data_IF_906467051474
#
_entry.id   IF_906467051474
#
_cell.length_a   1.000
_cell.length_b   1.000
_cell.length_c   1.000
_cell.angle_alpha   90.00
_cell.angle_beta   90.00
_cell.angle_gamma   90.00
#
_symmetry.space_group_name_H-M   'P 1'
#
loop_
_entity.id
_entity.type
_entity.pdbx_description
1 polymer ?
#
# COMPACT_ATOMS: atom_id res chain seq x y z
N UNK A 1 14.25 27.90 37.28
CA UNK A 1 13.77 26.52 38.12
C UNK A 1 12.25 26.47 37.27
N UNK A 2 11.87 25.27 37.10
CA UNK A 2 10.48 24.66 37.03
C UNK A 2 9.81 24.70 35.47
N UNK A 3 9.02 23.83 34.50
CA UNK A 3 8.76 22.84 34.52
C UNK A 3 8.34 22.48 33.19
N UNK A 4 9.46 21.24 32.89
CA UNK A 4 9.06 20.21 31.62
C UNK A 4 7.63 20.08 31.62
N UNK A 5 6.90 20.35 30.50
CA UNK A 5 5.55 19.63 29.84
C UNK A 5 5.39 18.95 28.61
N UNK A 6 6.33 17.78 28.22
CA UNK A 6 6.16 17.67 27.18
C UNK A 6 4.61 16.70 27.43
N UNK A 7 3.98 17.31 25.92
CA UNK A 7 2.67 16.14 26.02
C UNK A 7 3.22 15.44 25.12
N UNK A 8 3.36 14.34 25.66
CA UNK A 8 2.86 13.08 24.69
C UNK A 8 1.96 12.37 24.47
N UNK A 9 1.71 12.92 23.03
CA UNK A 9 -0.06 12.26 22.84
C UNK A 9 0.24 10.54 22.57
N UNK A 10 0.08 9.51 23.37
CA UNK A 10 0.30 8.14 22.79
C UNK A 10 -0.89 7.79 21.99
N UNK A 11 -0.38 8.07 20.71
CA UNK A 11 -1.87 7.23 19.84
C UNK A 11 -1.94 5.70 19.96
N UNK A 12 -2.80 5.26 21.14
CA UNK A 12 -3.78 4.08 21.35
C UNK A 12 -3.34 3.13 19.32
N UNK A 13 -2.55 3.42 19.15
CA UNK A 13 -2.47 1.67 17.89
C UNK A 13 -3.40 0.90 18.25
N UNK A 14 -4.61 0.73 18.26
CA UNK A 14 -5.26 -0.97 17.83
C UNK A 14 -4.35 -1.92 17.56
N UNK A 15 -3.95 -2.78 19.01
CA UNK A 15 -3.22 -4.20 18.70
C UNK A 15 -4.23 -4.84 18.12
N UNK A 16 -4.14 -5.04 17.01
CA UNK A 16 -4.69 -6.26 16.19
C UNK A 16 -3.91 -7.69 16.77
N UNK A 17 -4.75 -8.16 17.32
CA UNK A 17 -4.25 -9.56 18.27
C UNK A 17 -3.50 -10.43 17.46
N UNK A 18 -2.46 -10.68 16.93
CA UNK A 18 -1.69 -11.75 15.88
C UNK A 18 -1.82 -13.30 17.16
N UNK A 19 -3.26 -13.39 17.41
CA UNK A 19 -3.93 -14.64 18.01
C UNK A 19 -3.02 -16.40 18.05
N UNK A 20 -2.78 -16.73 16.21
CA UNK A 20 -2.32 -17.76 15.96
C UNK A 20 -0.53 -17.26 15.50
N UNK A 21 -0.01 -16.79 15.71
CA UNK A 21 1.43 -16.46 15.82
C UNK A 21 1.87 -16.81 17.06
N UNK A 22 3.34 -17.65 16.95
CA UNK A 22 3.73 -18.38 17.68
C UNK A 22 4.44 -17.46 18.59
N UNK A 23 5.06 -17.38 19.90
CA UNK A 23 6.19 -17.02 20.54
C UNK A 23 7.87 -16.08 20.12
N UNK A 24 7.50 -16.72 19.20
CA UNK A 24 9.20 -16.90 18.43
C UNK A 24 8.89 -15.80 17.33
N UNK A 25 7.63 -16.22 16.77
CA UNK A 25 7.13 -15.26 15.81
C UNK A 25 6.96 -13.63 15.61
N UNK A 26 5.97 -13.90 17.49
CA UNK A 26 5.86 -12.50 17.81
C UNK A 26 7.08 -11.97 17.96
N UNK A 27 7.96 -12.69 18.91
CA UNK A 27 9.14 -11.95 19.24
C UNK A 27 9.82 -11.03 18.10
N UNK A 28 10.13 -11.79 17.05
CA UNK A 28 11.21 -11.65 15.87
C UNK A 28 10.10 -10.40 15.04
N UNK A 29 8.99 -10.30 14.94
CA UNK A 29 8.54 -9.15 14.53
C UNK A 29 7.92 -7.89 15.44
N UNK A 30 8.05 -8.33 16.56
CA UNK A 30 8.41 -7.39 17.58
C UNK A 30 9.73 -6.21 17.55
N UNK A 31 10.63 -6.84 17.52
CA UNK A 31 11.74 -6.22 17.39
C UNK A 31 11.95 -5.81 15.43
N UNK A 32 11.28 -6.50 14.85
CA UNK A 32 11.60 -6.09 13.15
C UNK A 32 10.84 -4.91 12.93
N UNK A 33 9.61 -4.80 13.25
CA UNK A 33 9.01 -3.55 13.65
C UNK A 33 10.19 -1.94 13.87
N UNK A 34 10.95 -2.15 14.64
CA UNK A 34 11.69 -1.06 15.36
C UNK A 34 13.39 -1.05 14.13
N UNK A 35 12.98 -1.47 13.14
CA UNK A 35 14.22 -2.41 12.14
C UNK A 35 14.27 -0.72 11.44
N UNK A 36 15.50 0.32 10.85
CA UNK A 36 15.22 0.74 9.93
C UNK A 36 14.25 0.65 8.84
N UNK A 37 13.82 1.40 7.80
CA UNK A 37 12.89 1.44 6.80
C UNK A 37 11.97 -0.20 6.83
N UNK A 38 11.50 -0.52 7.64
CA UNK A 38 10.45 -1.05 7.78
C UNK A 38 9.02 -0.77 8.41
N UNK A 39 8.20 -1.58 7.32
CA UNK A 39 6.55 -0.19 7.50
C UNK A 39 5.97 -2.13 8.09
N UNK A 40 4.95 -1.38 9.23
CA UNK A 40 4.12 -2.09 9.67
C UNK A 40 2.39 -1.62 9.64
N UNK A 41 1.79 -2.18 8.43
CA UNK A 41 0.41 -2.01 7.60
C UNK A 41 -0.59 -2.79 9.16
N UNK A 42 -1.83 -1.94 9.19
CA UNK A 42 -2.96 -2.56 9.66
C UNK A 42 -3.25 -3.33 10.17
N UNK A 43 -2.86 -4.37 8.94
CA UNK A 43 -3.02 -6.27 9.12
C UNK A 43 -1.61 -6.93 10.00
N UNK A 44 -1.01 -6.45 10.77
CA UNK A 44 -0.13 -6.92 10.72
C UNK A 44 0.84 -7.02 10.05
N UNK A 45 1.04 -7.44 9.01
CA UNK A 45 2.06 -7.46 7.69
C UNK A 45 3.09 -6.34 7.63
N UNK A 46 4.64 -6.71 7.99
CA UNK A 46 5.29 -6.32 7.93
C UNK A 46 6.23 -5.54 6.47
N UNK A 47 6.68 -5.09 6.09
CA UNK A 47 7.74 -5.16 4.82
C UNK A 47 8.57 -3.83 4.59
N UNK A 48 9.93 -4.03 3.73
CA UNK A 48 10.76 -3.39 3.77
C UNK A 48 10.81 -3.43 2.15
N UNK A 49 11.04 -2.12 1.94
CA UNK A 49 11.92 -1.67 0.24
C UNK A 49 12.97 -2.38 0.26
N UNK A 50 13.43 -3.22 -0.64
CA UNK A 50 14.72 -3.40 -0.95
C UNK A 50 15.27 -2.70 -2.27
N UNK A 51 14.24 -2.44 -3.41
CA UNK A 51 14.48 -1.80 -5.00
C UNK A 51 13.15 -1.15 -4.35
N UNK A 52 12.90 -0.10 -4.87
CA UNK A 52 11.89 0.76 -6.03
C UNK A 52 11.86 0.83 -6.99
N UNK A 53 10.50 -0.16 -7.14
CA UNK A 53 10.77 0.21 -9.12
C UNK A 53 10.16 1.73 -9.71
N UNK A 54 9.85 1.56 -11.04
CA UNK A 54 9.60 2.98 -11.61
C UNK A 54 8.17 2.92 -12.19
N UNK A 55 7.45 1.86 -11.91
CA UNK A 55 5.94 1.54 -12.04
C UNK A 55 5.26 2.67 -11.39
N UNK A 56 3.94 3.29 -11.99
CA UNK A 56 3.30 3.79 -11.12
C UNK A 56 1.46 3.05 -10.87
N UNK A 57 1.44 1.88 -11.00
CA UNK A 57 0.19 0.87 -10.85
C UNK A 57 0.86 -0.34 -10.63
N UNK A 58 0.00 -0.69 -9.54
CA UNK A 58 -0.03 -1.88 -9.08
C UNK A 58 -1.24 -2.81 -9.16
N UNK A 59 -1.29 -4.22 -9.37
CA UNK A 59 -1.98 -5.24 -10.33
C UNK A 59 -2.97 -4.85 -9.43
N UNK A 60 -4.15 -5.17 -9.98
CA UNK A 60 -5.34 -5.75 -9.16
C UNK A 60 -5.64 -7.39 -8.70
N UNK A 61 -6.94 -7.41 -8.52
CA UNK A 61 -6.49 -8.56 -7.41
C UNK A 61 -6.43 -10.13 -8.45
N UNK A 62 -6.56 -9.59 -9.58
CA UNK A 62 -6.89 -10.78 -10.63
C UNK A 62 -6.00 -10.95 -11.60
N UNK A 63 -4.97 -9.79 -11.83
CA UNK A 63 -4.09 -9.44 -12.15
C UNK A 63 -2.91 -10.48 -12.16
N UNK A 64 -2.42 -11.42 -13.05
CA UNK A 64 -1.53 -11.94 -13.30
C UNK A 64 0.05 -11.42 -12.92
N UNK A 65 0.88 -11.55 -12.70
CA UNK A 65 1.81 -10.77 -12.13
C UNK A 65 3.21 -12.23 -12.17
N UNK A 66 4.31 -11.85 -13.18
CA UNK A 66 5.61 -12.56 -13.28
C UNK A 66 6.27 -11.64 -12.31
N UNK A 67 6.64 -12.97 -11.34
CA UNK A 67 7.74 -12.43 -9.87
C UNK A 67 8.43 -13.68 -10.08
N UNK A 68 9.71 -12.74 -9.08
CA UNK A 68 11.04 -13.78 -8.62
C UNK A 68 10.72 -13.92 -7.22
N UNK A 69 10.72 -14.78 -5.98
CA UNK A 69 11.08 -14.54 -5.09
C UNK A 69 11.75 -15.82 -4.32
N UNK A 70 11.78 -15.48 -2.70
CA UNK A 70 12.47 -16.67 -1.81
C UNK A 70 11.37 -16.58 -1.14
N UNK A 71 11.25 -17.91 -0.17
CA UNK A 71 10.83 -17.72 1.43
C UNK A 71 11.40 -18.58 2.14
N UNK A 72 11.12 -18.34 3.16
CA UNK A 72 11.94 -18.59 4.73
C UNK A 72 11.01 -18.37 6.17
N UNK A 73 11.51 -18.94 7.26
CA UNK A 73 10.93 -18.83 8.38
C UNK A 73 12.29 -18.43 9.23
N UNK A 74 12.17 -17.61 10.14
CA UNK A 74 12.69 -17.05 11.36
C UNK A 74 13.61 -18.52 12.15
N UNK A 75 12.69 -19.56 12.67
CA UNK A 75 13.15 -21.17 12.29
C UNK A 75 13.97 -21.45 11.88
N UNK A 76 14.06 -21.23 10.50
CA UNK A 76 14.91 -21.74 9.15
C UNK A 76 16.24 -21.43 9.15
N UNK A 77 15.83 -19.69 9.13
CA UNK A 77 17.08 -18.92 8.82
C UNK A 77 16.97 -17.93 10.27
N UNK A 78 17.49 -18.01 11.41
CA UNK A 78 17.25 -16.83 12.42
C UNK A 78 17.82 -15.26 12.13
N UNK A 79 18.74 -15.27 11.65
CA UNK A 79 19.49 -14.11 10.90
C UNK A 79 19.36 -13.65 9.03
N UNK A 80 18.34 -14.26 8.93
CA UNK A 80 17.96 -14.01 7.36
C UNK A 80 18.26 -12.05 7.12
N UNK A 81 17.76 -11.79 8.15
CA UNK A 81 17.52 -10.30 7.53
C UNK A 81 19.00 -9.58 7.16
N UNK A 82 19.88 -10.25 7.57
CA UNK A 82 21.61 -9.65 7.51
C UNK A 82 22.19 -10.39 6.29
N UNK A 83 21.41 -11.22 5.42
CA UNK A 83 21.97 -12.31 4.72
C UNK A 83 21.64 -12.09 3.29
N UNK A 84 21.98 -12.29 1.90
CA UNK A 84 21.41 -12.48 0.93
C UNK A 84 20.27 -13.69 0.91
N UNK A 85 19.12 -13.43 -0.07
CA UNK A 85 18.42 -14.43 -0.16
C UNK A 85 19.11 -15.89 -1.02
N UNK A 86 20.22 -15.89 -1.13
CA UNK A 86 21.11 -16.89 -1.83
C UNK A 86 21.44 -17.83 -0.89
N UNK A 87 21.45 -17.15 0.86
CA UNK A 87 22.25 -17.66 1.87
C UNK A 87 20.76 -18.41 2.38
N UNK A 88 20.01 -18.43 2.33
CA UNK A 88 19.08 -18.97 2.99
C UNK A 88 18.93 -20.64 3.26
N UNK A 89 18.00 -20.86 4.20
CA UNK A 89 17.30 -22.13 3.94
C UNK A 89 15.68 -21.81 4.24
N UNK A 90 15.53 -21.99 2.40
CA UNK A 90 14.05 -21.61 2.04
C UNK A 90 13.18 -22.86 2.12
N UNK A 91 11.91 -22.65 2.41
CA UNK A 91 10.98 -23.61 1.79
C UNK A 91 10.59 -23.37 0.48
N UNK A 92 10.49 -22.24 -0.07
CA UNK A 92 10.68 -22.36 -1.46
C UNK A 92 11.20 -21.02 -2.04
N UNK A 93 11.76 -21.28 -3.29
CA UNK A 93 12.36 -20.10 -4.17
C UNK A 93 12.30 -20.02 -5.82
N UNK A 94 11.49 -19.18 -6.75
CA UNK A 94 11.55 -19.16 -7.78
C UNK A 94 13.23 -19.20 -8.72
N UNK A 95 13.83 -18.46 -7.53
CA UNK A 95 15.69 -18.47 -8.10
C UNK A 95 16.12 -19.76 -8.17
N UNK A 96 15.73 -20.86 -7.34
CA UNK A 96 16.23 -22.11 -6.96
C UNK A 96 15.63 -23.00 -8.73
N UNK A 97 14.43 -22.45 -8.66
CA UNK A 97 14.21 -23.35 -10.31
C UNK A 97 14.73 -22.76 -11.35
N UNK A 98 15.42 -21.50 -11.64
CA UNK A 98 15.89 -20.48 -12.38
C UNK A 98 15.16 -19.94 -13.53
N UNK A 99 13.50 -19.73 -13.12
CA UNK A 99 12.71 -19.30 -13.53
C UNK A 99 11.85 -18.39 -12.93
N UNK A 100 10.90 -17.69 -12.76
CA UNK A 100 9.67 -16.41 -12.45
C UNK A 100 8.95 -17.63 -12.73
N UNK A 101 7.99 -17.41 -11.46
CA UNK A 101 6.67 -17.61 -11.40
C UNK A 101 5.58 -17.21 -11.55
N UNK A 102 4.52 -17.12 -12.35
CA UNK A 102 2.97 -16.20 -12.10
C UNK A 102 2.09 -16.25 -11.35
N UNK A 103 1.58 -15.33 -10.47
CA UNK A 103 0.68 -15.22 -9.69
C UNK A 103 -0.29 -14.23 -9.53
N UNK A 104 -1.31 -14.16 -9.57
CA UNK A 104 -2.42 -13.38 -9.14
C UNK A 104 -2.77 -13.22 -7.66
N UNK A 105 -2.78 -11.90 -6.96
CA UNK A 105 -3.23 -11.99 -5.90
C UNK A 105 -4.09 -12.38 -5.04
N UNK A 106 -4.93 -13.10 -5.56
CA UNK A 106 -6.14 -13.42 -4.97
C UNK A 106 -5.91 -15.22 -5.24
N UNK A 107 -4.54 -15.44 -5.44
CA UNK A 107 -4.49 -17.16 -5.48
C UNK A 107 -3.42 -17.24 -4.65
N UNK A 108 -2.59 -16.54 -3.37
CA UNK A 108 -1.79 -16.85 -2.81
C UNK A 108 -2.20 -16.27 -1.32
N UNK A 109 -1.18 -16.51 -0.44
CA UNK A 109 -1.25 -16.15 1.24
C UNK A 109 -2.20 -14.74 1.36
N UNK A 110 -2.75 -14.51 2.21
CA UNK A 110 -3.28 -13.27 2.81
C UNK A 110 -2.04 -11.74 2.27
N UNK A 111 -0.61 -12.18 3.38
CA UNK A 111 0.17 -11.16 3.30
C UNK A 111 0.75 -10.44 1.69
N UNK A 112 0.49 -12.10 0.97
CA UNK A 112 0.73 -11.51 -0.47
C UNK A 112 0.29 -11.17 -1.27
N UNK A 113 -1.71 -11.41 -0.93
CA UNK A 113 -2.00 -10.46 -1.59
C UNK A 113 -2.23 -9.45 -1.11
N UNK A 114 -2.00 -8.83 0.04
CA UNK A 114 -1.93 -7.13 0.11
C UNK A 114 -0.66 -6.54 -0.50
N UNK A 115 0.60 -7.55 -0.15
CA UNK A 115 1.76 -6.75 -0.40
C UNK A 115 1.86 -6.59 -2.05
N UNK A 116 1.40 -7.33 -3.01
CA UNK A 116 1.29 -7.28 -4.18
C UNK A 116 0.34 -5.78 -5.08
N UNK A 117 -0.68 -5.76 -3.91
CA UNK A 117 -1.67 -4.82 -4.38
C UNK A 117 -1.46 -3.35 -4.02
N UNK A 118 -0.12 -2.99 -3.56
CA UNK A 118 0.59 -2.12 -3.26
C UNK A 118 2.19 -1.46 -3.65
N UNK A 119 2.53 -2.92 -4.76
CA UNK A 119 3.78 -3.02 -4.96
C UNK A 119 3.23 -2.50 -6.93
N UNK A 120 4.80 -2.08 -7.46
CA UNK A 120 4.33 -1.78 -8.93
C UNK A 120 5.37 -1.94 -9.36
N UNK A 121 5.45 -2.64 -10.81
CA UNK A 121 6.69 -2.84 -11.50
C UNK A 121 8.09 -2.69 -10.83
N UNK A 122 8.93 -3.61 -11.30
CA UNK A 122 10.11 -3.45 -10.35
C UNK A 122 10.34 -3.31 -9.25
N UNK A 123 9.51 -2.99 -8.39
CA UNK A 123 9.73 -3.09 -6.87
C UNK A 123 10.44 -4.58 -6.34
N UNK A 124 11.17 -4.97 -5.61
CA UNK A 124 11.69 -5.68 -4.49
C UNK A 124 11.41 -5.36 -2.92
N UNK A 125 10.76 -6.24 -1.96
CA UNK A 125 10.11 -5.80 -1.22
C UNK A 125 10.51 -7.16 -0.51
N UNK A 126 11.26 -7.17 0.96
CA UNK A 126 11.17 -7.90 2.16
C UNK A 126 9.69 -7.72 2.79
N UNK A 127 9.38 -8.89 3.08
CA UNK A 127 8.18 -8.91 3.50
C UNK A 127 8.26 -9.93 4.83
N UNK A 128 7.30 -9.57 5.75
CA UNK A 128 7.77 -10.21 7.36
C UNK A 128 5.84 -10.80 7.42
N UNK A 129 5.53 -11.74 7.70
CA UNK A 129 3.69 -12.30 7.44
C UNK A 129 3.61 -12.94 8.74
N UNK A 130 3.05 -12.38 9.48
CA UNK A 130 2.44 -13.09 10.38
C UNK A 130 1.80 -14.39 10.24
N UNK A 131 1.33 -15.58 10.85
CA UNK A 131 0.79 -16.63 10.84
C UNK A 131 -0.53 -16.36 10.14
N UNK A 132 -1.61 -15.73 10.63
CA UNK A 132 -2.90 -15.05 10.17
C UNK A 132 -3.14 -14.62 8.85
N UNK A 133 -1.63 -14.19 8.59
CA UNK A 133 -1.82 -13.62 6.76
C UNK A 133 -0.87 -14.92 6.00
N UNK A 134 -0.45 -16.12 6.76
CA UNK A 134 0.70 -16.98 6.08
C UNK A 134 -1.12 -18.09 5.87
N UNK A 135 0.06 -19.10 6.78
CA UNK A 135 -0.37 -20.55 6.93
C UNK A 135 -1.14 -20.85 8.11
N UNK A 136 -1.30 -19.85 9.16
CA UNK A 136 -2.13 -20.01 10.39
C UNK A 136 -1.31 -21.29 11.42
N UNK A 137 -2.02 -21.46 12.38
CA UNK A 137 -1.99 -22.98 13.10
C UNK A 137 -1.85 -24.05 12.53
N UNK A 138 -2.13 -24.91 11.18
CA UNK A 138 -2.04 -25.46 10.62
C UNK A 138 -0.43 -25.83 9.89
N UNK A 139 0.28 -24.28 9.60
CA UNK A 139 1.51 -24.81 9.04
C UNK A 139 1.30 -25.32 7.73
N UNK A 140 2.48 -25.44 6.91
CA UNK A 140 2.49 -25.99 5.80
C UNK A 140 3.39 -26.68 5.01
N UNK A 141 3.22 -28.15 4.89
CA UNK A 141 4.68 -29.40 4.62
C UNK A 141 5.14 -29.44 5.70
N UNK A 142 6.53 -30.12 5.76
CA UNK A 142 7.48 -30.18 6.68
C UNK A 142 7.74 -28.89 7.45
N UNK A 143 8.25 -28.11 6.34
CA UNK A 143 9.04 -26.49 6.85
C UNK A 143 8.56 -25.16 7.36
N UNK A 144 7.10 -25.44 7.23
CA UNK A 144 6.38 -24.31 7.81
C UNK A 144 5.57 -25.19 8.77
N UNK A 145 5.90 -24.98 10.32
CA UNK A 145 5.31 -25.12 11.69
C UNK A 145 3.92 -23.66 11.55
N UNK A 146 2.86 -24.95 12.41
CA UNK A 146 1.82 -24.14 12.97
C UNK A 146 2.49 -22.61 13.80
N UNK A 147 1.36 -21.27 13.23
CA UNK A 147 2.38 -20.24 13.77
C UNK A 147 3.36 -19.85 13.26
N UNK A 148 3.98 -20.58 12.47
CA UNK A 148 5.30 -19.50 11.55
C UNK A 148 5.17 -18.48 11.28
N UNK A 149 6.15 -17.42 11.36
CA UNK A 149 6.38 -16.17 10.35
C UNK A 149 6.58 -16.72 9.92
N UNK A 150 6.16 -16.34 8.35
CA UNK A 150 7.00 -16.02 7.06
C UNK A 150 7.98 -14.75 6.36
N UNK A 151 8.75 -15.06 6.21
CA UNK A 151 9.65 -13.90 5.44
C UNK A 151 10.14 -14.67 4.18
N UNK A 152 9.70 -13.37 3.41
CA UNK A 152 10.09 -13.68 1.93
C UNK A 152 10.75 -12.40 1.09
N UNK A 153 11.55 -12.65 0.17
CA UNK A 153 11.93 -11.54 -0.54
C UNK A 153 11.38 -11.64 -2.10
N UNK A 154 10.83 -10.66 -2.36
CA UNK A 154 9.63 -10.90 -3.86
C UNK A 154 10.08 -9.16 -4.67
N UNK A 155 9.66 -9.46 -6.15
CA UNK A 155 10.28 -8.91 -6.95
C UNK A 155 9.41 -8.75 -8.11
N UNK A 156 8.73 -8.19 -8.34
CA UNK A 156 7.24 -8.32 -9.87
C UNK A 156 8.24 -7.64 -10.56
N UNK A 157 8.53 -8.34 -11.73
CA UNK A 157 8.81 -8.20 -12.91
C UNK A 157 8.22 -7.62 -13.60
N UNK A 158 6.38 -8.06 -13.79
CA UNK A 158 5.95 -7.44 -14.48
C UNK A 158 4.81 -7.83 -14.28
N UNK A 159 3.59 -6.87 -14.91
CA UNK A 159 2.04 -7.10 -14.81
C UNK A 159 1.39 -7.25 -15.87
N UNK A 160 0.72 -8.63 -15.64
CA UNK A 160 -0.21 -8.94 -16.93
C UNK A 160 -1.07 -9.13 -17.33
N UNK A 161 -1.83 -7.97 -16.50
CA UNK A 161 -3.23 -7.45 -16.51
C UNK A 161 -3.68 -6.44 -16.19
N UNK A 162 -5.09 -5.81 -15.20
CA UNK A 162 -5.41 -5.14 -15.13
C UNK A 162 -4.62 -4.69 -13.86
N UNK A 163 -4.34 -2.97 -13.91
CA UNK A 163 -3.44 -1.97 -13.33
C UNK A 163 -4.28 -1.21 -12.55
N UNK A 164 -4.21 -0.99 -11.45
CA UNK A 164 -4.56 0.57 -10.93
C UNK A 164 -3.51 0.94 -10.40
N UNK A 165 -3.91 2.80 -10.40
CA UNK A 165 -2.68 3.53 -9.67
C UNK A 165 -2.48 3.63 -8.93
N UNK A 166 -1.25 3.47 -7.79
CA UNK A 166 -0.76 3.74 -6.79
C UNK A 166 0.03 4.99 -6.62
N UNK A 167 0.45 5.86 -7.15
CA UNK A 167 1.19 6.49 -6.87
C UNK A 167 0.02 7.77 -7.99
N UNK A 168 0.13 9.24 -7.02
CA UNK A 168 -0.39 10.33 -7.42
C UNK A 168 0.47 10.71 -8.03
N UNK A 169 0.32 11.83 -9.33
CA UNK A 169 0.75 12.25 -10.07
C UNK A 169 1.29 13.98 -8.95
N UNK A 170 2.47 14.05 -8.69
CA UNK A 170 2.59 15.09 -8.30
C UNK A 170 3.24 16.47 -9.28
N UNK A 171 2.69 17.40 -10.11
CA UNK A 171 2.91 17.93 -11.40
C UNK A 171 4.00 18.77 -10.97
N UNK A 172 4.06 19.01 -9.94
CA UNK A 172 5.03 20.25 -9.46
C UNK A 172 6.53 19.98 -9.41
N UNK A 173 6.78 18.44 -9.12
CA UNK A 173 8.30 17.97 -9.12
C UNK A 173 8.26 16.91 -10.32
N UNK A 174 7.40 16.58 -11.31
CA UNK A 174 7.12 15.64 -12.22
C UNK A 174 6.96 14.51 -11.97
N UNK A 175 6.69 14.03 -10.54
CA UNK A 175 6.78 12.79 -10.19
C UNK A 175 6.14 11.83 -10.00
N UNK A 176 5.79 10.69 -10.47
CA UNK A 176 4.31 9.61 -10.54
C UNK A 176 3.35 10.36 -11.60
N UNK A 177 3.31 11.29 -12.49
CA UNK A 177 2.92 11.42 -14.14
C UNK A 177 2.90 10.83 -15.09
N UNK A 178 2.08 10.32 -15.66
CA UNK A 178 2.37 9.78 -16.87
C UNK A 178 2.50 10.93 -18.22
N UNK A 179 2.62 10.50 -19.34
CA UNK A 179 2.99 11.27 -20.49
C UNK A 179 1.60 11.95 -20.91
N UNK A 180 0.20 11.68 -20.10
CA UNK A 180 -0.97 12.26 -20.96
C UNK A 180 -0.74 13.24 -19.87
N UNK A 181 -0.65 12.93 -18.27
CA UNK A 181 -1.05 14.32 -17.34
C UNK A 181 -0.08 14.76 -17.46
N UNK A 182 1.52 14.65 -18.00
CA UNK A 182 2.89 15.45 -18.47
C UNK A 182 1.72 16.86 -19.43
N UNK A 183 1.44 16.04 -20.53
CA UNK A 183 1.34 16.96 -21.85
C UNK A 183 0.12 17.70 -21.48
N UNK A 184 -0.91 17.26 -20.47
CA UNK A 184 -1.85 18.35 -20.07
C UNK A 184 -1.63 19.22 -19.26
N UNK A 185 -0.01 19.19 -18.05
CA UNK A 185 0.59 19.95 -17.18
C UNK A 185 1.15 20.84 -17.98
N UNK A 186 1.81 20.69 -19.63
CA UNK A 186 2.59 21.43 -20.10
C UNK A 186 1.62 22.26 -21.07
N UNK A 187 0.18 22.20 -21.59
CA UNK A 187 -1.07 22.91 -21.96
C UNK A 187 -1.45 23.55 -20.87
N UNK A 188 -1.75 23.17 -19.75
CA UNK A 188 -2.84 24.17 -18.88
C UNK A 188 -2.02 24.52 -17.50
N UNK A 189 -0.78 24.02 -17.20
CA UNK A 189 0.29 24.26 -16.40
C UNK A 189 0.32 26.02 -16.09
N UNK A 190 0.44 26.25 -17.51
CA UNK A 190 0.89 27.69 -17.15
C UNK A 190 -0.05 28.61 -17.42
N UNK A 191 -1.20 28.01 -17.63
CA UNK A 191 -2.21 28.98 -17.43
C UNK A 191 -2.88 29.53 -15.85
N UNK A 192 -3.56 30.44 -16.13
CA UNK A 192 -3.80 30.78 -14.44
C UNK A 192 -5.80 30.16 -14.28
N UNK A 193 -5.65 29.59 -12.95
CA UNK A 193 -6.66 28.85 -12.56
C UNK A 193 -7.94 29.56 -13.43
N UNK A 194 -8.51 30.47 -13.56
CA UNK A 194 -9.53 31.18 -14.14
C UNK A 194 -9.80 30.34 -15.72
N UNK A 195 -8.68 30.80 -16.40
CA UNK A 195 -9.00 29.99 -17.44
C UNK A 195 -9.05 28.95 -17.76
N UNK A 196 -8.40 27.72 -16.76
CA UNK A 196 -8.57 26.11 -16.47
C UNK A 196 -9.71 26.09 -15.74
N UNK A 197 -10.54 26.59 -14.87
CA UNK A 197 -11.69 26.92 -14.59
C UNK A 197 -12.78 26.49 -15.59
N UNK A 198 -13.03 27.77 -16.81
CA UNK A 198 -13.85 27.84 -17.51
C UNK A 198 -14.17 26.70 -18.96
N UNK A 199 -12.39 26.21 -19.10
CA UNK A 199 -12.45 24.98 -20.09
C UNK A 199 -12.94 23.81 -18.98
N UNK A 200 -12.88 23.58 -18.01
CA UNK A 200 -13.87 22.83 -17.17
C UNK A 200 -14.84 22.67 -17.20
N UNK A 201 -15.78 23.87 -17.08
CA UNK A 201 -17.11 24.27 -17.54
C UNK A 201 -17.73 23.96 -19.09
N UNK A 202 -16.75 24.66 -19.95
CA UNK A 202 -17.02 24.29 -21.37
C UNK A 202 -16.93 22.36 -21.50
N UNK A 203 -16.35 22.04 -20.99
CA UNK A 203 -16.20 20.56 -21.25
C UNK A 203 -17.25 19.35 -20.84
N UNK A 204 -17.17 20.13 -19.43
CA UNK A 204 -18.81 19.72 -18.57
C UNK A 204 -19.83 19.42 -19.20
N UNK A 205 -19.82 20.52 -20.06
CA UNK A 205 -21.18 21.28 -20.35
C UNK A 205 -21.15 20.25 -21.91
N UNK A 206 -19.98 19.92 -22.71
CA UNK A 206 -20.13 19.32 -24.02
C UNK A 206 -20.40 17.65 -23.55
N UNK A 207 -19.09 17.25 -22.60
CA UNK A 207 -19.87 16.12 -22.49
C UNK A 207 -21.41 15.45 -21.84
N UNK A 208 -22.64 16.52 -22.02
CA UNK A 208 -23.27 16.45 -21.20
C UNK A 208 -24.15 15.79 -22.63
N UNK A 209 -24.09 16.83 -24.01
CA UNK A 209 -24.54 16.61 -25.12
C UNK A 209 -25.03 15.73 -25.88
N UNK A 210 -26.13 15.48 -26.67
CA UNK A 210 -26.30 14.09 -27.25
C UNK A 210 -25.05 14.23 -28.37
N UNK A 211 -24.18 13.09 -28.37
CA UNK A 211 -23.28 12.78 -29.44
C UNK A 211 -22.69 11.43 -29.67
N UNK A 212 -21.79 11.32 -30.34
CA UNK A 212 -21.40 9.80 -30.99
C UNK A 212 -20.75 9.58 -29.55
N UNK A 213 -20.66 8.20 -29.24
CA UNK A 213 -19.76 7.66 -28.08
C UNK A 213 -18.35 7.68 -28.56
N UNK A 214 -17.52 7.63 -29.42
CA UNK A 214 -16.68 8.00 -29.24
C UNK A 214 -15.81 9.58 -28.88
N UNK A 215 -16.80 10.48 -29.55
CA UNK A 215 -16.71 11.78 -29.18
C UNK A 215 -16.55 12.28 -28.04
N UNK A 216 -17.96 11.60 -27.22
CA UNK A 216 -17.99 11.90 -26.16
C UNK A 216 -17.04 10.99 -24.76
N UNK A 217 -16.34 10.35 -25.59
CA UNK A 217 -15.46 9.42 -24.83
C UNK A 217 -14.06 10.02 -24.53
N UNK A 218 -13.73 10.66 -25.92
CA UNK A 218 -12.26 11.91 -26.20
C UNK A 218 -12.82 13.37 -25.27
N UNK A 219 -13.87 13.61 -25.22
CA UNK A 219 -14.29 14.83 -24.12
C UNK A 219 -13.56 14.40 -23.21
N UNK A 220 -14.59 13.50 -22.24
CA UNK A 220 -14.37 12.70 -20.63
C UNK A 220 -13.04 12.71 -20.60
N UNK A 221 -12.13 12.38 -21.55
CA UNK A 221 -10.76 12.01 -21.18
C UNK A 221 -9.89 13.39 -21.06
N UNK A 222 -10.16 13.87 -22.16
CA UNK A 222 -9.57 15.59 -21.98
C UNK A 222 -10.10 16.52 -20.68
N UNK A 223 -11.32 15.87 -20.53
CA UNK A 223 -12.06 17.01 -19.09
C UNK A 223 -11.83 15.97 -17.73
N UNK A 224 -11.28 14.94 -17.58
CA UNK A 224 -10.51 14.23 -16.50
C UNK A 224 -9.00 14.88 -16.70
N UNK A 225 -8.14 15.18 -17.66
CA UNK A 225 -6.83 15.48 -17.61
C UNK A 225 -6.61 17.25 -17.04
N UNK A 226 -7.60 18.33 -17.60
CA UNK A 226 -8.22 18.95 -17.39
C UNK A 226 -7.99 19.62 -15.68
N UNK A 227 -9.29 18.35 -15.21
CA UNK A 227 -9.50 18.65 -13.63
C UNK A 227 -8.47 18.36 -13.01
N UNK A 228 -7.33 17.14 -13.30
CA UNK A 228 -6.23 16.40 -12.86
C UNK A 228 -5.27 18.38 -12.58
N UNK A 229 -5.19 18.60 -13.36
CA UNK A 229 -4.41 20.42 -13.26
C UNK A 229 -4.89 21.22 -12.52
N UNK A 230 -6.43 21.24 -12.97
CA UNK A 230 -7.20 22.23 -12.19
C UNK A 230 -7.81 21.63 -10.29
N UNK A 231 -7.25 20.74 -9.86
CA UNK A 231 -6.91 20.41 -8.66
C UNK A 231 -5.31 20.66 -8.61
N UNK A 232 -4.61 20.46 -8.86
CA UNK A 232 -3.38 20.95 -8.82
C UNK A 232 -3.32 22.34 -8.34
N UNK A 233 -3.67 23.24 -9.05
CA UNK A 233 -3.64 24.51 -8.75
C UNK A 233 -4.50 25.28 -8.01
N UNK A 234 -5.45 24.45 -7.21
CA UNK A 234 -6.28 25.04 -6.46
C UNK A 234 -5.41 24.87 -4.72
N UNK A 235 -5.69 26.07 -4.14
CA UNK A 235 -4.84 26.00 -2.85
C UNK A 235 -5.64 24.74 -2.04
N UNK A 236 -4.53 24.11 -1.36
CA UNK A 236 -4.57 22.66 -0.70
C UNK A 236 -4.98 23.20 0.57
N UNK A 237 -6.88 23.07 0.48
CA UNK A 237 -7.33 23.47 1.71
C UNK A 237 -6.75 22.93 3.06
N UNK A 238 -6.44 23.33 3.92
CA UNK A 238 -5.80 23.57 5.16
C UNK A 238 -7.19 22.53 6.06
N UNK A 239 -6.29 20.84 6.41
CA UNK A 239 -7.34 20.52 7.18
C UNK A 239 -7.94 21.24 8.55
N UNK A 240 -8.72 21.87 8.49
CA UNK A 240 -9.27 22.05 10.10
C UNK A 240 -9.05 20.96 11.32
N UNK A 241 -8.61 21.16 11.81
CA UNK A 241 -8.13 20.19 12.77
C UNK A 241 -9.54 19.67 13.49
N UNK A 242 -10.48 18.23 13.13
CA UNK A 242 -11.68 17.92 13.74
C UNK A 242 -11.49 18.35 15.07
N UNK A 243 -12.48 19.22 15.23
CA UNK A 243 -13.35 19.56 16.63
C UNK A 243 -13.65 18.35 17.51
N UNK A 244 -13.50 18.19 19.04
CA UNK A 244 -13.99 17.37 19.33
C UNK A 244 -15.38 16.69 18.63
N UNK A 245 -15.31 15.26 19.02
CA UNK A 245 -17.04 15.07 18.16
C UNK A 245 -17.91 15.37 19.80
N UNK A 246 -18.68 15.53 20.02
CA UNK A 246 -19.53 15.64 21.07
C UNK A 246 -20.19 14.02 21.45
N UNK A 247 -19.83 13.65 22.48
CA UNK A 247 -20.04 13.01 22.97
C UNK A 247 -21.36 12.06 22.41
N UNK A 248 -21.92 11.24 22.29
CA UNK A 248 -23.12 10.39 22.42
C UNK A 248 -23.59 10.30 23.17
N UNK A 249 -24.78 10.21 23.74
CA UNK A 249 -25.94 10.23 24.76
C UNK A 249 -25.56 8.96 25.43
N UNK A 250 -25.01 8.01 24.99
CA UNK A 250 -24.86 6.54 25.47
C UNK A 250 -23.79 6.40 26.62
N UNK A 251 -23.01 7.55 26.69
CA UNK A 251 -21.68 7.62 27.96
C UNK A 251 -22.29 7.63 29.13
N UNK A 252 -23.56 8.37 29.15
CA UNK A 252 -24.60 9.50 30.70
C UNK A 252 -25.35 8.65 31.12
N UNK A 253 -26.07 7.30 30.88
CA UNK A 253 -26.57 6.24 31.34
C UNK A 253 -25.51 5.52 32.37
N UNK A 254 -24.01 5.19 31.88
CA UNK A 254 -23.31 4.07 32.17
C UNK A 254 -22.85 5.23 34.23
N UNK A 255 -22.54 6.22 33.95
CA UNK A 255 -22.23 6.70 35.09
C UNK A 255 -23.01 6.80 36.22
N UNK A 256 -24.60 6.66 35.95
CA UNK A 256 -25.84 6.60 37.10
C UNK A 256 -25.71 5.45 37.55
N UNK A 257 -25.20 4.14 37.30
CA UNK A 257 -25.01 2.82 37.82
C UNK A 257 -24.21 2.40 38.96
N UNK A 258 -23.60 3.60 39.08
CA UNK A 258 -22.35 3.11 39.89
C UNK A 258 -22.13 3.89 41.52
N UNK A 259 -23.24 4.62 41.62
CA UNK A 259 -23.47 4.76 42.92
C UNK A 259 -25.03 4.73 43.64
N UNK A 260 -25.10 3.50 43.36
CA UNK A 260 -25.60 2.45 44.45
C UNK A 260 -25.92 1.13 44.75
#
# INVERSE_FOLDING_TARGET
>A
MFSRSVYLSALTAATTVLAGTNEEGLKFLEENKAREGVVTLPSGLQYKVLKKGKGKYAPTKDSPCECHYAGTTPALTPDMIDKDEADWAEFDSSYKRGEPTTFAPNQVIKGWTEAMQLMVEGDKWEMYIPSELGYGDGGSGAKIKGGDVLVFRMEILKINGKKKRVVKCDFAAKEGCDEDELSAWEKWGSKDLAAVDAEVARLTAKSQETMKKGMREGIVADLKMIKLVQKAKKPKKEKKPKGPKTETKKEKEEKESAEL
#
